data_IF_521206736756
#
_entry.id   IF_521206736756
#
_cell.length_a   1.000
_cell.length_b   1.000
_cell.length_c   1.000
_cell.angle_alpha   90.00
_cell.angle_beta   90.00
_cell.angle_gamma   90.00
#
_symmetry.space_group_name_H-M   'P 1'
#
loop_
_entity.id
_entity.type
_entity.pdbx_description
1 polymer ?
#
# COMPACT_ATOMS: atom_id res chain seq x y z
N UNK A 1 4.79 0.07 12.97
CA UNK A 1 4.20 1.37 12.78
C UNK A 1 2.54 0.64 13.12
N UNK A 2 2.14 1.79 13.80
CA UNK A 2 1.00 1.85 14.47
C UNK A 2 -0.33 2.18 14.00
N UNK A 3 -0.15 2.38 12.39
CA UNK A 3 -1.37 3.02 11.79
C UNK A 3 -0.75 2.22 10.75
N UNK A 4 -2.79 1.93 9.94
CA UNK A 4 -2.72 1.75 8.36
C UNK A 4 -2.37 2.36 7.27
N UNK A 5 -2.26 1.56 6.27
CA UNK A 5 -1.58 2.40 5.45
C UNK A 5 -0.55 2.80 5.37
N UNK A 6 0.64 1.99 6.09
CA UNK A 6 1.89 2.23 6.45
C UNK A 6 2.56 1.50 5.34
N UNK A 7 3.89 1.93 5.35
CA UNK A 7 4.91 1.18 4.55
C UNK A 7 4.60 -0.45 5.04
N UNK A 8 5.06 -1.41 4.13
CA UNK A 8 5.26 -2.90 4.72
C UNK A 8 6.71 -3.13 5.77
N UNK A 9 6.60 -3.49 6.45
CA UNK A 9 6.05 -4.64 6.88
C UNK A 9 4.55 -4.32 7.29
N UNK A 10 3.65 -5.11 6.73
CA UNK A 10 1.99 -4.53 6.83
C UNK A 10 1.59 -5.23 8.58
N UNK A 11 -0.11 -4.41 9.06
CA UNK A 11 -0.56 -5.21 10.36
C UNK A 11 -0.98 -6.25 9.84
N UNK A 12 -1.73 -6.81 11.04
CA UNK A 12 -1.90 -8.43 11.20
C UNK A 12 -3.19 -8.77 10.39
N UNK A 13 -4.28 -7.21 10.35
CA UNK A 13 -5.48 -7.42 9.61
C UNK A 13 -5.37 -6.67 8.19
N UNK A 14 -3.98 -6.50 7.82
CA UNK A 14 -4.03 -5.54 6.54
C UNK A 14 -2.76 -6.99 5.24
N UNK A 15 -2.80 -6.62 4.06
CA UNK A 15 -3.01 -7.63 3.09
C UNK A 15 -1.32 -6.64 2.51
N UNK A 16 -0.79 -7.36 2.13
CA UNK A 16 0.62 -6.45 1.16
C UNK A 16 -0.12 -6.43 -0.13
N UNK A 17 0.17 -5.66 -0.81
CA UNK A 17 0.17 -5.51 -2.05
C UNK A 17 0.78 -4.72 -2.78
N UNK A 18 1.42 -5.03 -4.27
CA UNK A 18 2.49 -4.54 -5.28
C UNK A 18 1.84 -3.83 -6.66
N UNK A 19 2.48 -2.49 -6.54
CA UNK A 19 1.70 -2.01 -7.98
C UNK A 19 2.90 -1.96 -9.10
N UNK A 20 2.73 -3.11 -10.05
CA UNK A 20 4.21 -3.32 -10.83
C UNK A 20 3.68 -1.99 -11.91
N UNK A 21 5.17 -1.81 -12.48
CA UNK A 21 5.43 -0.46 -13.44
C UNK A 21 4.39 -0.22 -14.74
N UNK A 22 4.00 -1.93 -15.18
CA UNK A 22 3.45 -1.59 -16.46
C UNK A 22 2.49 -1.07 -16.76
N UNK A 23 1.50 -1.52 -14.95
CA UNK A 23 0.18 -0.31 -15.18
C UNK A 23 -0.02 0.47 -14.01
N UNK A 24 1.15 1.37 -13.95
CA UNK A 24 0.83 2.27 -12.81
C UNK A 24 2.31 3.23 -13.10
N UNK A 25 1.73 4.43 -13.08
CA UNK A 25 2.78 5.64 -12.94
C UNK A 25 3.96 5.69 -12.07
N UNK A 26 3.60 5.18 -10.85
CA UNK A 26 4.81 4.99 -9.85
C UNK A 26 4.88 3.60 -8.96
N UNK A 27 5.64 2.52 -9.39
CA UNK A 27 5.66 1.41 -8.81
C UNK A 27 5.88 1.25 -7.58
N UNK A 28 5.48 0.46 -6.60
CA UNK A 28 5.68 0.53 -4.89
C UNK A 28 5.03 -0.72 -4.68
N UNK A 29 4.94 -0.59 -2.87
CA UNK A 29 3.80 -1.60 -2.47
C UNK A 29 2.76 -0.91 -1.78
N UNK A 30 2.24 -1.74 -0.72
CA UNK A 30 0.93 -0.47 -0.24
C UNK A 30 0.56 -2.05 1.08
N UNK A 31 0.30 -1.41 2.09
CA UNK A 31 -0.62 -2.34 3.07
C UNK A 31 -2.20 -1.57 2.83
N UNK A 32 -3.08 -2.41 3.21
CA UNK A 32 -4.39 -2.55 2.78
C UNK A 32 -4.97 -3.29 3.40
N UNK A 33 -6.70 -3.24 3.87
CA UNK A 33 -7.40 -3.78 4.27
C UNK A 33 -8.59 -3.62 3.41
N UNK A 34 -9.27 -5.45 3.43
CA UNK A 34 -10.28 -5.49 2.35
C UNK A 34 -11.82 -4.77 2.84
N UNK A 35 -12.02 -4.37 1.98
CA UNK A 35 -13.93 -3.77 2.33
C UNK A 35 -14.87 -3.91 1.61
N UNK A 36 -16.00 -4.12 1.67
CA UNK A 36 -16.88 -3.99 0.80
C UNK A 36 -17.69 -2.40 0.65
N UNK A 37 -16.80 -1.33 1.46
CA UNK A 37 -17.24 0.06 1.52
C UNK A 37 -16.51 1.00 1.97
N UNK A 38 -16.66 2.05 1.78
CA UNK A 38 -15.86 2.84 1.98
C UNK A 38 -15.69 3.21 3.66
N UNK A 39 -17.20 2.83 4.15
CA UNK A 39 -16.99 2.87 5.81
C UNK A 39 -16.16 1.69 6.55
N UNK A 40 -16.05 0.80 5.50
CA UNK A 40 -15.05 -0.38 6.45
C UNK A 40 -13.44 0.12 6.63
N UNK A 41 -12.55 1.15 5.92
CA UNK A 41 -11.50 1.28 5.94
C UNK A 41 -11.76 2.14 7.51
N UNK A 42 -10.12 1.77 7.79
CA UNK A 42 -9.93 2.08 9.36
C UNK A 42 -9.06 3.95 8.49
N UNK A 43 -9.42 4.61 9.43
CA UNK A 43 -8.98 5.89 9.53
C UNK A 43 -7.93 6.67 10.15
N UNK A 44 -7.66 5.39 11.29
CA UNK A 44 -5.88 5.49 11.64
C UNK A 44 -4.98 5.63 10.63
N UNK A 45 -4.52 6.64 9.74
CA UNK A 45 -3.56 7.15 8.70
C UNK A 45 -2.36 7.46 9.48
N UNK A 46 -1.53 7.31 8.73
CA UNK A 46 0.08 7.93 9.34
C UNK A 46 0.21 8.90 8.89
N UNK A 47 1.01 9.49 10.21
CA UNK A 47 1.09 11.07 10.15
C UNK A 47 1.84 11.48 9.34
N UNK A 48 0.99 12.76 8.74
CA UNK A 48 0.73 13.98 7.61
C UNK A 48 0.31 13.42 6.26
N UNK A 49 -0.20 12.17 7.07
CA UNK A 49 -1.25 12.07 5.43
C UNK A 49 -2.35 12.98 5.89
N UNK A 50 -3.27 13.41 4.37
CA UNK A 50 -4.29 14.01 4.19
C UNK A 50 -4.90 13.43 2.97
N UNK A 51 -4.68 12.73 2.23
CA UNK A 51 -5.32 11.62 1.53
C UNK A 51 -6.46 10.82 2.74
N UNK A 52 -7.81 10.77 2.09
CA UNK A 52 -8.67 10.12 2.70
C UNK A 52 -8.72 8.30 1.85
N UNK A 53 -9.08 7.31 3.62
CA UNK A 53 -9.26 6.29 2.93
C UNK A 53 -10.76 5.48 2.21
N UNK A 54 -10.60 4.94 0.68
CA UNK A 54 -11.43 4.57 -0.08
C UNK A 54 -11.72 3.32 -0.09
N UNK A 55 -13.00 2.74 -0.05
CA UNK A 55 -12.67 1.27 -0.90
C UNK A 55 -12.46 1.33 -2.35
N UNK A 56 -11.45 0.72 -2.65
CA UNK A 56 -11.06 0.93 -4.62
C UNK A 56 -11.30 -0.67 -4.67
N UNK A 57 -10.85 -0.52 -6.42
CA UNK A 57 -10.87 -1.73 -7.23
C UNK A 57 -12.00 -3.05 -7.22
N UNK A 58 -13.07 -2.26 -6.21
CA UNK A 58 -14.43 -3.10 -6.10
C UNK A 58 -14.47 -4.30 -7.25
N UNK A 59 -14.44 -5.54 -7.07
CA UNK A 59 -14.58 -6.59 -7.77
C UNK A 59 -15.90 -6.61 -7.60
N UNK A 60 -16.80 -7.90 -8.56
CA UNK A 60 -18.24 -8.00 -8.75
C UNK A 60 -18.52 -9.02 -7.83
N UNK A 61 -17.87 -9.28 -6.66
CA UNK A 61 -18.75 -9.77 -5.39
C UNK A 61 -18.39 -8.96 -4.58
N UNK A 62 -18.38 -7.97 -4.97
CA UNK A 62 -18.33 -6.55 -3.69
C UNK A 62 -17.72 -6.34 -2.89
N UNK A 63 -15.92 -7.04 -2.42
CA UNK A 63 -14.76 -7.31 -2.03
C UNK A 63 -13.88 -6.36 -3.25
N UNK A 64 -13.44 -5.10 -2.31
CA UNK A 64 -11.73 -4.41 -2.68
C UNK A 64 -11.14 -4.17 -1.84
N UNK A 65 -10.29 -3.20 -1.53
CA UNK A 65 -9.33 -2.74 -1.05
C UNK A 65 -9.79 -1.44 -0.18
N UNK A 66 -8.92 -1.21 0.71
CA UNK A 66 -9.35 0.15 1.51
C UNK A 66 -7.57 1.04 0.91
N UNK A 67 -7.73 1.97 0.27
CA UNK A 67 -5.91 3.03 0.17
C UNK A 67 -6.40 4.36 0.65
N UNK A 68 -5.35 4.57 0.86
CA UNK A 68 -5.68 6.06 0.65
C UNK A 68 -5.32 7.08 -0.34
N UNK A 69 -6.60 7.43 -1.06
CA UNK A 69 -6.89 8.13 -2.18
C UNK A 69 -6.63 9.51 -2.10
N UNK A 70 -5.80 9.91 -3.64
CA UNK A 70 -4.83 10.96 -3.64
C UNK A 70 -4.91 11.33 -5.07
N UNK A 71 -4.92 13.08 -4.98
CA UNK A 71 -4.96 14.03 -6.13
C UNK A 71 -3.31 14.27 -6.33
N UNK A 72 -2.32 14.27 -5.06
CA UNK A 72 -1.25 15.01 -5.46
C UNK A 72 -0.26 14.38 -4.07
N UNK A 73 1.20 14.02 -4.60
CA UNK A 73 1.98 13.35 -3.57
C UNK A 73 1.99 13.76 -2.34
N UNK A 74 1.58 15.44 -2.22
CA UNK A 74 1.31 16.38 -0.77
C UNK A 74 1.09 15.45 -0.17
N UNK A 75 -0.13 14.30 -0.42
CA UNK A 75 -1.33 14.64 0.28
C UNK A 75 -1.39 12.75 0.93
N UNK A 76 -0.01 12.15 0.58
CA UNK A 76 0.20 10.72 0.72
C UNK A 76 1.14 11.11 1.76
N UNK A 77 1.05 10.00 2.68
CA UNK A 77 2.10 9.72 3.95
C UNK A 77 3.39 10.52 4.02
N UNK A 78 4.52 10.52 4.66
CA UNK A 78 6.06 10.63 4.68
C UNK A 78 6.60 9.27 4.16
N UNK A 79 7.33 9.53 2.78
CA UNK A 79 8.00 8.33 1.75
C UNK A 79 6.74 7.44 0.63
N UNK A 80 5.02 7.84 1.28
CA UNK A 80 4.90 7.43 -0.13
C UNK A 80 4.41 8.56 -1.61
N UNK A 81 4.08 7.85 -2.16
CA UNK A 81 3.37 8.81 -3.75
C UNK A 81 2.50 8.13 -3.99
N UNK A 82 1.63 9.44 -4.74
CA UNK A 82 0.41 8.97 -5.34
C UNK A 82 1.05 8.20 -6.66
N UNK A 83 0.29 7.30 -6.79
CA UNK A 83 -0.07 6.80 -8.08
C UNK A 83 -0.82 6.16 -8.63
N UNK A 84 -1.45 6.07 -9.65
CA UNK A 84 -2.37 6.18 -10.50
C UNK A 84 -2.80 4.55 -11.08
N UNK A 85 -3.07 3.33 -10.96
CA UNK A 85 -3.59 2.29 -11.20
C UNK A 85 -4.52 2.18 -12.06
N UNK A 86 -4.65 2.31 -13.34
CA UNK A 86 -5.44 1.81 -14.55
C UNK A 86 -6.48 3.79 -14.07
N UNK A 87 -7.37 3.55 -13.43
CA UNK A 87 -7.95 4.80 -13.06
C UNK A 87 -7.84 5.48 -11.63
N UNK A 88 -7.32 4.58 -11.36
CA UNK A 88 -7.71 4.90 -9.27
C UNK A 88 -6.09 5.93 -9.09
N UNK A 89 -6.37 6.06 -8.20
CA UNK A 89 -4.95 7.21 -7.74
C UNK A 89 -5.08 6.59 -5.96
N UNK A 90 -3.97 6.50 -5.72
CA UNK A 90 -3.86 5.62 -4.57
C UNK A 90 -2.31 6.27 -3.91
N UNK A 91 -2.06 6.30 -2.43
CA UNK A 91 -0.75 6.12 -1.91
C UNK A 91 -0.47 4.89 -1.88
N UNK A 92 1.05 4.65 -2.47
CA UNK A 92 1.81 4.12 -2.48
C UNK A 92 3.53 4.06 -1.80
N UNK A 93 4.28 3.02 -1.21
CA UNK A 93 5.40 3.48 -0.90
C UNK A 93 6.39 2.37 -1.59
N UNK A 94 6.95 3.78 -2.95
CA UNK A 94 8.02 3.64 -3.91
C UNK A 94 9.09 2.57 -3.50
N UNK A 95 10.06 2.23 -4.12
CA UNK A 95 11.06 1.29 -3.30
C UNK A 95 10.79 0.77 -1.75
N UNK A 96 9.48 0.10 -1.92
CA UNK A 96 9.18 -0.65 -0.91
C UNK A 96 8.56 -2.07 -1.23
N UNK A 97 9.05 -3.42 -1.17
CA UNK A 97 8.25 -4.73 -1.66
C UNK A 97 6.92 -4.74 -0.77
N UNK A 98 6.24 -5.48 -1.18
CA UNK A 98 4.95 -6.64 -0.63
C UNK A 98 5.89 -7.38 0.49
N UNK A 99 6.28 -6.88 1.32
CA UNK A 99 6.67 -7.93 2.86
C UNK A 99 5.37 -7.77 3.67
N UNK A 100 4.41 -9.31 3.60
CA UNK A 100 3.58 -9.57 4.65
C UNK A 100 4.57 -9.22 6.24
N UNK A 101 3.92 -8.88 7.23
CA UNK A 101 4.53 -9.26 8.54
C UNK A 101 5.44 -10.52 8.21
N UNK A 102 7.07 -10.49 8.48
CA UNK A 102 7.26 -12.28 8.84
C UNK A 102 7.06 -12.93 9.92
N UNK A 103 6.06 -13.55 9.33
CA UNK A 103 6.85 -14.88 10.31
C UNK A 103 8.01 -15.55 10.29
N UNK A 104 9.00 -15.04 10.94
CA UNK A 104 10.45 -14.98 10.60
C UNK A 104 11.40 -16.01 9.74
N UNK A 105 11.65 -15.23 8.84
CA UNK A 105 12.55 -16.13 8.04
C UNK A 105 13.05 -15.09 7.08
N UNK A 106 15.14 -15.10 7.53
CA UNK A 106 16.31 -14.90 7.22
C UNK A 106 16.69 -15.00 6.03
N UNK A 107 15.97 -13.97 5.14
CA UNK A 107 17.17 -13.85 3.66
C UNK A 107 18.10 -13.12 4.00
N UNK A 108 19.28 -13.83 3.99
CA UNK A 108 20.69 -12.95 4.36
C UNK A 108 21.22 -11.96 3.26
N UNK A 109 21.73 -11.21 3.77
CA UNK A 109 22.43 -10.69 2.31
C UNK A 109 23.56 -11.21 2.06
N UNK A 110 23.53 -12.42 1.00
CA UNK A 110 24.93 -12.27 0.24
C UNK A 110 24.86 -11.35 -1.02
N UNK A 111 25.77 -10.80 -1.72
CA UNK A 111 27.12 -10.62 -1.35
C UNK A 111 27.70 -12.07 -1.98
N UNK A 112 27.81 -12.43 -3.54
CA UNK A 112 28.58 -13.53 -3.45
C UNK A 112 27.89 -13.59 -5.20
N UNK A 113 28.25 -12.59 -6.15
CA UNK A 113 28.90 -12.79 -7.18
C UNK A 113 30.53 -12.78 -7.87
N UNK A 114 30.83 -13.57 -7.21
CA UNK A 114 32.24 -13.56 -8.14
C UNK A 114 32.30 -15.73 -8.51
N UNK A 115 32.36 -15.54 -9.98
CA UNK A 115 33.11 -16.13 -10.71
C UNK A 115 33.35 -15.35 -12.25
#
# INVERSE_FOLDING_TARGET
GASHYGRPPCRDDEIAGETPSFFTTIPGAFCARLCDSSRDCPEDVPAGATAEPQCVFQQKNGTGFCALTCGHHKLCPSGARCSIVFSTAFCVYPNATAVEAPLALDVASKADILV
#
